data_IF_895819861588
#
_entry.id   IF_895819861588
#
_cell.length_a   1.000
_cell.length_b   1.000
_cell.length_c   1.000
_cell.angle_alpha   90.00
_cell.angle_beta   90.00
_cell.angle_gamma   90.00
#
_symmetry.space_group_name_H-M   'P 1'
#
loop_
_entity.id
_entity.type
_entity.pdbx_description
1 polymer ?
#
# COMPACT_ATOMS: atom_id res chain seq x y z
N UNK A 1 -2.12 2.96 -16.83
CA UNK A 1 -1.39 3.10 -15.64
C UNK A 1 -0.90 3.97 -14.67
N UNK A 2 -1.12 4.18 -13.91
CA UNK A 2 -1.04 5.33 -12.91
C UNK A 2 0.23 4.96 -11.86
N UNK A 3 1.13 5.95 -11.64
CA UNK A 3 2.19 6.03 -10.62
C UNK A 3 1.68 6.50 -9.63
N UNK A 4 2.87 5.80 -8.74
CA UNK A 4 2.46 5.93 -7.30
C UNK A 4 3.53 5.93 -6.39
N UNK A 5 4.21 7.30 -6.12
CA UNK A 5 5.57 7.49 -4.86
C UNK A 5 5.05 7.50 -3.24
N UNK A 6 6.34 6.89 -2.81
CA UNK A 6 6.59 7.54 -1.23
C UNK A 6 7.00 8.83 -1.09
N UNK A 7 6.82 9.49 -0.15
CA UNK A 7 7.30 10.87 0.17
C UNK A 7 9.10 11.43 -0.86
N UNK A 8 9.78 10.18 -0.48
CA UNK A 8 11.11 10.35 -0.50
C UNK A 8 11.89 10.00 -1.61
N UNK A 9 10.64 9.45 -2.48
CA UNK A 9 11.10 8.57 -3.93
C UNK A 9 11.66 7.10 -4.31
N UNK A 10 11.87 6.91 -2.56
CA UNK A 10 12.52 5.79 -2.87
C UNK A 10 11.87 4.47 -2.55
N UNK A 11 10.88 4.53 -3.28
CA UNK A 11 9.55 3.51 -3.45
C UNK A 11 8.77 4.18 -4.71
N UNK A 12 8.52 3.12 -5.31
CA UNK A 12 7.61 3.31 -6.65
C UNK A 12 7.05 1.81 -6.75
N UNK A 13 5.43 2.42 -6.97
CA UNK A 13 4.71 1.27 -7.96
C UNK A 13 3.76 2.16 -8.94
N UNK A 14 3.05 0.56 -9.34
CA UNK A 14 2.52 1.32 -10.73
C UNK A 14 0.70 0.39 -10.34
N UNK A 15 -0.27 1.00 -10.47
CA UNK A 15 -1.53 0.19 -10.62
C UNK A 15 -2.20 0.69 -11.83
N UNK A 16 -2.74 -0.78 -12.71
CA UNK A 16 -3.34 -0.37 -13.77
C UNK A 16 -4.55 -0.85 -13.53
N UNK A 17 -5.60 0.65 -13.75
CA UNK A 17 -6.97 0.99 -13.30
C UNK A 17 -7.20 1.41 -14.72
N UNK A 18 -8.47 0.73 -15.30
CA UNK A 18 -9.13 1.89 -16.32
C UNK A 18 -10.40 2.51 -15.98
N UNK A 19 -10.18 3.88 -15.94
CA UNK A 19 -11.26 4.59 -14.98
C UNK A 19 -10.66 5.34 -13.48
N UNK A 20 -11.91 5.73 -12.73
CA UNK A 20 -11.56 5.90 -11.31
C UNK A 20 -11.80 5.09 -10.17
N UNK A 21 -11.42 5.32 -9.18
CA UNK A 21 -11.02 4.18 -8.05
C UNK A 21 -12.25 4.24 -7.80
N UNK A 22 -13.01 3.15 -7.64
CA UNK A 22 -14.79 2.32 -7.08
C UNK A 22 -15.05 2.25 -6.84
N UNK A 23 -13.82 1.88 -5.19
CA UNK A 23 -14.26 1.88 -3.58
C UNK A 23 -13.23 2.13 -2.73
N UNK A 24 -13.46 3.60 -2.51
CA UNK A 24 -12.91 4.15 -1.30
C UNK A 24 -12.98 3.69 0.02
N UNK A 25 -12.22 3.18 0.50
CA UNK A 25 -12.17 2.52 2.09
C UNK A 25 -11.79 2.92 3.12
N UNK A 26 -11.62 3.73 4.32
CA UNK A 26 -10.84 4.12 5.32
C UNK A 26 -11.55 2.99 6.56
N UNK A 27 -10.40 1.85 6.49
CA UNK A 27 -10.43 0.89 7.49
C UNK A 27 -10.51 1.61 8.76
N UNK A 28 -11.44 0.71 10.21
CA UNK A 28 -11.53 1.31 11.44
C UNK A 28 -10.73 0.40 12.53
N UNK A 29 -10.07 -0.34 11.96
CA UNK A 29 -9.54 -1.64 12.70
C UNK A 29 -7.97 -0.51 13.47
N UNK A 30 -7.67 -1.14 14.70
CA UNK A 30 -6.89 -0.73 15.69
C UNK A 30 -5.48 -0.13 14.96
N UNK A 31 -4.70 -0.91 13.94
CA UNK A 31 -4.02 -0.63 12.75
C UNK A 31 -4.37 0.55 11.81
N UNK A 32 -5.20 0.61 11.38
CA UNK A 32 -5.53 1.27 10.30
C UNK A 32 -6.01 2.31 10.64
N UNK A 33 -6.92 2.81 12.04
CA UNK A 33 -7.03 4.00 12.40
C UNK A 33 -6.01 4.91 12.78
N UNK A 34 -4.77 3.83 13.04
CA UNK A 34 -3.47 4.79 13.61
C UNK A 34 -2.82 4.96 12.48
N UNK A 35 -2.80 4.74 11.06
CA UNK A 35 -2.26 5.14 10.20
C UNK A 35 -3.54 5.98 8.88
N UNK A 36 -4.43 6.47 9.17
CA UNK A 36 -5.34 7.35 8.87
C UNK A 36 -5.58 7.07 7.24
N UNK A 37 -4.73 6.07 6.88
CA UNK A 37 -4.83 5.92 5.48
C UNK A 37 -6.25 5.96 4.28
N UNK A 38 -6.55 6.41 3.38
CA UNK A 38 -7.60 5.86 2.61
C UNK A 38 -7.31 5.10 1.48
N UNK A 39 -7.82 4.14 0.90
CA UNK A 39 -7.54 3.06 0.14
C UNK A 39 -8.41 2.93 -0.75
N UNK A 40 -8.26 2.12 -1.73
CA UNK A 40 -9.08 1.24 -2.58
C UNK A 40 -8.35 0.48 -3.03
N UNK A 41 -8.76 -0.97 -3.07
CA UNK A 41 -8.90 -2.36 -3.45
C UNK A 41 -8.20 -2.45 -5.33
N UNK A 42 -7.44 -2.78 -5.17
CA UNK A 42 -6.74 -3.39 -6.54
C UNK A 42 -6.58 -4.59 -7.22
N UNK A 43 -6.71 -5.56 -8.01
CA UNK A 43 -6.05 -7.07 -8.35
C UNK A 43 -4.92 -6.82 -8.06
N UNK A 44 -4.35 -7.84 -7.59
CA UNK A 44 -2.93 -7.99 -8.11
C UNK A 44 -2.37 -8.35 -9.13
N UNK A 45 -2.87 -8.59 -10.24
CA UNK A 45 -2.48 -8.14 -11.57
C UNK A 45 -2.21 -6.98 -12.11
N UNK A 46 -3.23 -5.86 -11.58
CA UNK A 46 -3.15 -4.95 -11.87
C UNK A 46 -1.61 -4.00 -10.76
N UNK A 47 -1.33 -4.67 -9.98
CA UNK A 47 -0.63 -3.87 -9.12
C UNK A 47 1.07 -4.30 -9.66
N UNK A 48 1.77 -3.39 -9.34
CA UNK A 48 3.49 -3.58 -9.37
C UNK A 48 4.26 -2.72 -8.90
N UNK A 49 5.02 -3.35 -8.25
CA UNK A 49 6.50 -2.92 -7.91
C UNK A 49 7.38 -2.17 -8.47
N UNK A 50 7.50 -1.09 -8.87
CA UNK A 50 9.11 -0.76 -9.85
C UNK A 50 10.20 -0.15 -9.52
N UNK A 51 10.19 0.75 -8.24
CA UNK A 51 11.56 0.73 -7.40
C UNK A 51 11.16 0.73 -5.88
N UNK A 52 12.51 -0.06 -5.49
CA UNK A 52 12.69 0.26 -3.56
C UNK A 52 12.02 -0.72 -3.23
N UNK A 53 12.10 -1.78 -3.84
CA UNK A 53 11.55 -3.49 -2.86
C UNK A 53 12.29 -3.43 -2.02
N UNK A 54 13.19 -2.97 -1.62
CA UNK A 54 14.43 -3.11 -0.63
C UNK A 54 14.09 -2.40 0.53
N UNK A 55 13.87 -1.58 0.40
CA UNK A 55 13.45 -0.69 0.70
C UNK A 55 12.19 -0.32 1.34
N UNK A 56 11.02 -1.30 1.02
CA UNK A 56 9.90 -2.14 1.70
C UNK A 56 10.16 -3.14 2.90
N UNK A 57 9.55 -2.13 4.01
CA UNK A 57 8.91 -2.95 5.38
C UNK A 57 7.82 -3.76 5.36
N UNK A 58 8.00 -5.13 5.52
CA UNK A 58 6.66 -5.61 5.84
C UNK A 58 6.31 -5.54 7.40
N UNK A 59 5.11 -5.56 8.23
CA UNK A 59 4.52 -5.27 9.31
C UNK A 59 3.61 -6.02 9.08
N UNK A 60 3.64 -6.93 9.89
CA UNK A 60 2.67 -8.44 10.11
C UNK A 60 2.25 -8.25 11.69
N UNK A 61 0.79 -8.65 12.15
CA UNK A 61 0.60 -8.63 13.57
C UNK A 61 -0.44 -9.76 13.23
N UNK A 62 -1.49 -9.75 14.73
CA UNK A 62 -2.15 -11.27 15.02
C UNK A 62 -2.09 -12.11 14.55
N UNK A 63 -3.46 -12.58 13.42
CA UNK A 63 -3.09 -13.73 12.73
C UNK A 63 -2.01 -13.86 11.87
N UNK A 64 -1.11 -12.85 11.54
CA UNK A 64 0.05 -12.80 10.19
C UNK A 64 -0.69 -12.64 9.05
N UNK A 65 -1.69 -12.73 8.69
CA UNK A 65 -2.33 -13.32 7.24
C UNK A 65 -2.53 -11.67 6.60
N UNK A 66 -2.73 -10.54 6.71
CA UNK A 66 -2.84 -9.46 6.27
C UNK A 66 -1.29 -8.85 6.41
N UNK A 67 -0.26 -8.74 5.21
CA UNK A 67 0.77 -7.84 4.70
C UNK A 67 1.10 -6.62 4.66
N UNK A 68 1.27 -5.88 5.99
CA UNK A 68 1.30 -4.26 5.37
C UNK A 68 2.78 -3.89 4.85
N UNK A 69 2.97 -2.71 4.38
CA UNK A 69 4.13 -2.31 3.95
C UNK A 69 3.93 -1.16 3.94
N UNK A 70 5.17 -0.42 4.24
CA UNK A 70 5.90 1.21 4.56
C UNK A 70 7.21 1.38 3.98
N UNK A 71 7.52 2.46 3.57
CA UNK A 71 8.89 2.77 3.41
C UNK A 71 9.75 2.71 4.46
N UNK A 72 10.52 2.16 4.68
CA UNK A 72 11.74 2.05 5.42
C UNK A 72 12.43 3.84 5.39
N UNK A 73 12.52 4.51 4.90
CA UNK A 73 13.23 5.55 4.75
C UNK A 73 12.52 6.66 5.45
N UNK A 74 11.24 6.92 5.02
CA UNK A 74 10.12 8.10 5.22
C UNK A 74 9.24 7.53 5.76
N UNK A 75 8.95 6.21 6.37
CA UNK A 75 8.10 5.74 7.07
C UNK A 75 6.26 5.69 6.51
N UNK A 76 6.28 6.49 5.12
CA UNK A 76 5.33 6.75 4.53
C UNK A 76 4.75 4.56 4.33
N UNK A 77 3.01 4.87 4.38
CA UNK A 77 2.79 3.64 4.26
C UNK A 77 1.91 3.41 2.57
N UNK A 78 2.39 2.19 1.90
CA UNK A 78 2.46 2.18 0.79
C UNK A 78 1.10 1.10 0.12
N UNK A 79 1.33 0.46 0.36
CA UNK A 79 -0.11 -0.93 0.14
C UNK A 79 -0.02 -1.71 1.01
N UNK A 80 -1.13 -2.55 1.28
CA UNK A 80 -1.17 -4.15 1.95
C UNK A 80 -1.84 -4.69 1.29
N UNK A 81 -1.60 -5.84 1.60
CA UNK A 81 -2.61 -7.64 1.26
C UNK A 81 -3.30 -7.61 2.07
N UNK A 82 -5.05 -7.24 2.08
CA UNK A 82 -5.71 -7.64 3.15
C UNK A 82 -5.66 -9.59 3.40
N UNK A 83 -6.20 -9.82 4.31
CA UNK A 83 -6.88 -10.98 4.76
C UNK A 83 -7.51 -11.72 3.27
#
# INVERSE_FOLDING_TARGET
>A
MKKLTCHCGAVETEINITGDLEKVVKCNCSICKRKGAVMSMVKNEDFKITKGEDKLKLYQFHSKIAKHYFCSVCGIYTHHNPR
#
